data_IF_597407016011
#
_entry.id   IF_597407016011
#
_cell.length_a   1.000
_cell.length_b   1.000
_cell.length_c   1.000
_cell.angle_alpha   90.00
_cell.angle_beta   90.00
_cell.angle_gamma   90.00
#
_symmetry.space_group_name_H-M   'P 1'
#
loop_
_entity.id
_entity.type
_entity.pdbx_description
1 polymer ?
#
# COMPACT_ATOMS: atom_id res chain seq x y z
N UNK A 1 18.89 13.87 2.09
CA UNK A 1 20.03 12.68 2.11
C UNK A 1 19.10 11.77 1.55
N UNK A 2 19.74 11.19 0.64
CA UNK A 2 18.88 10.88 -0.46
C UNK A 2 19.18 9.00 -0.41
N UNK A 3 18.11 8.38 0.76
CA UNK A 3 18.40 7.11 0.76
C UNK A 3 18.66 6.24 -0.28
N UNK A 4 19.43 5.08 -0.67
CA UNK A 4 19.62 4.08 -2.04
C UNK A 4 18.49 3.46 -2.04
N UNK A 5 17.34 3.86 -3.37
CA UNK A 5 16.59 2.79 -3.72
C UNK A 5 16.43 1.62 -3.39
N UNK A 6 17.43 0.84 -3.84
CA UNK A 6 17.94 -0.49 -3.12
C UNK A 6 17.23 -0.69 -1.37
N UNK A 7 17.86 0.31 -0.70
CA UNK A 7 17.76 -0.45 1.01
C UNK A 7 15.98 0.02 1.13
N UNK A 8 15.11 0.45 0.45
CA UNK A 8 13.46 0.82 0.50
C UNK A 8 12.98 -0.40 0.72
N UNK A 9 12.72 -1.14 -0.68
CA UNK A 9 12.36 -2.46 -0.56
C UNK A 9 12.53 -3.65 0.13
N UNK A 10 13.85 -3.07 0.81
CA UNK A 10 14.46 -4.32 1.91
C UNK A 10 13.69 -3.33 3.14
N UNK A 11 13.59 -2.44 3.34
CA UNK A 11 13.02 -1.74 4.60
C UNK A 11 11.51 -1.93 4.72
N UNK A 12 10.81 -2.05 3.40
CA UNK A 12 9.40 -2.49 3.59
C UNK A 12 9.37 -3.84 3.88
N UNK A 13 9.98 -4.85 3.55
CA UNK A 13 10.25 -6.43 3.78
C UNK A 13 10.62 -6.40 4.81
N UNK A 14 11.68 -5.91 5.75
CA UNK A 14 11.86 -6.23 6.92
C UNK A 14 11.02 -5.98 7.99
N UNK A 15 9.90 -4.32 8.09
CA UNK A 15 8.98 -4.05 8.51
C UNK A 15 7.80 -4.63 8.67
N UNK A 16 7.33 -5.22 7.25
CA UNK A 16 6.47 -6.62 7.32
C UNK A 16 6.33 -7.95 7.68
N UNK A 17 8.08 -8.16 7.75
CA UNK A 17 8.16 -9.34 8.50
C UNK A 17 8.32 -9.56 9.94
N UNK A 18 8.56 -8.44 10.60
CA UNK A 18 8.64 -7.85 11.78
C UNK A 18 7.35 -7.75 12.47
N UNK A 19 6.20 -7.04 11.73
CA UNK A 19 5.15 -6.78 12.37
C UNK A 19 4.30 -7.76 12.82
N UNK A 20 3.65 -7.63 13.87
CA UNK A 20 3.10 -9.52 14.68
C UNK A 20 1.75 -9.85 13.87
N UNK A 21 0.79 -8.68 13.39
CA UNK A 21 0.35 -8.84 12.40
C UNK A 21 0.09 -9.63 10.98
N UNK A 22 1.15 -9.39 10.48
CA UNK A 22 1.78 -10.22 9.48
C UNK A 22 2.31 -10.75 9.47
N UNK A 23 3.47 -11.44 10.30
CA UNK A 23 4.39 -12.41 11.40
C UNK A 23 3.40 -13.99 11.02
N UNK A 24 1.71 -13.49 11.54
CA UNK A 24 1.22 -14.75 11.68
C UNK A 24 0.27 -15.11 10.39
N UNK A 25 0.38 -14.09 9.49
CA UNK A 25 -0.29 -14.44 7.86
C UNK A 25 0.06 -15.13 7.32
N UNK A 26 -1.00 -15.81 7.12
CA UNK A 26 -0.05 -16.87 5.92
C UNK A 26 -0.35 -15.84 4.12
N UNK A 27 -0.09 -14.70 4.46
CA UNK A 27 0.14 -13.98 3.33
C UNK A 27 0.81 -12.93 3.50
N UNK A 28 1.65 -13.49 4.20
CA UNK A 28 2.93 -12.16 3.99
C UNK A 28 3.84 -12.93 3.06
N UNK A 29 3.74 -14.05 2.76
CA UNK A 29 4.91 -14.41 1.71
C UNK A 29 4.26 -13.73 0.35
N UNK A 30 2.97 -13.60 0.08
CA UNK A 30 2.41 -12.85 -1.04
C UNK A 30 2.44 -11.37 -1.05
N UNK A 31 2.60 -10.69 -0.04
CA UNK A 31 2.72 -9.19 0.18
C UNK A 31 4.81 -9.10 -0.30
N UNK A 32 5.48 -10.03 0.41
CA UNK A 32 6.79 -10.17 -0.06
C UNK A 32 7.17 -11.03 -1.73
N UNK A 33 6.24 -11.47 -2.41
CA UNK A 33 6.31 -11.57 -3.76
C UNK A 33 6.18 -10.10 -4.27
N UNK A 34 5.03 -9.54 -3.73
CA UNK A 34 4.67 -8.49 -4.40
C UNK A 34 5.77 -7.12 -4.55
N UNK A 35 6.22 -7.25 -3.35
CA UNK A 35 7.58 -6.30 -2.98
C UNK A 35 8.49 -6.80 -4.00
N UNK A 36 9.09 -8.09 -4.24
CA UNK A 36 9.75 -8.45 -5.08
C UNK A 36 9.35 -7.96 -6.64
N UNK A 37 8.53 -8.35 -7.22
CA UNK A 37 7.84 -7.64 -8.31
C UNK A 37 7.78 -6.38 -8.70
N UNK A 38 7.73 -5.49 -8.20
CA UNK A 38 8.38 -4.03 -7.66
C UNK A 38 9.79 -4.04 -8.37
N UNK A 39 10.45 -4.42 -7.10
CA UNK A 39 12.08 -4.35 -7.91
C UNK A 39 12.39 -5.61 -9.41
N UNK A 40 11.26 -6.17 -9.50
CA UNK A 40 11.65 -6.54 -11.09
C UNK A 40 11.04 -5.67 -12.06
N UNK A 41 10.02 -4.79 -11.82
CA UNK A 41 9.66 -3.74 -12.36
C UNK A 41 10.56 -2.84 -12.75
N UNK A 42 11.13 -2.33 -11.85
CA UNK A 42 12.43 -1.35 -11.64
C UNK A 42 13.36 -1.57 -12.51
N UNK A 43 13.62 -3.22 -13.00
CA UNK A 43 14.24 -3.62 -14.29
C UNK A 43 14.76 -3.53 -15.34
N UNK A 44 13.15 -3.34 -15.72
CA UNK A 44 12.88 -3.18 -17.05
C UNK A 44 12.44 -1.28 -17.51
N UNK A 45 13.30 -1.16 -18.12
CA UNK A 45 13.29 0.26 -19.13
C UNK A 45 12.04 0.39 -19.50
N UNK A 46 10.71 -0.60 -20.20
CA UNK A 46 9.58 -0.64 -21.02
C UNK A 46 8.75 -0.03 -20.44
N UNK A 47 7.94 0.53 -21.26
CA UNK A 47 6.94 1.90 -20.32
C UNK A 47 5.94 1.16 -19.59
N UNK A 48 5.11 0.33 -19.97
CA UNK A 48 4.74 -0.95 -19.47
C UNK A 48 4.90 -1.25 -17.78
N UNK A 49 6.01 -1.06 -17.78
CA UNK A 49 7.07 -1.48 -16.55
C UNK A 49 6.42 -0.58 -15.12
N UNK A 50 6.27 0.50 -15.62
CA UNK A 50 5.62 1.61 -14.44
C UNK A 50 4.13 1.31 -13.91
N UNK A 51 3.28 1.28 -15.09
CA UNK A 51 1.91 0.59 -14.44
C UNK A 51 1.84 -0.73 -14.02
N UNK A 52 2.62 -1.29 -13.68
CA UNK A 52 2.94 -2.90 -13.15
C UNK A 52 3.75 -2.81 -11.93
N UNK A 53 4.50 -1.67 -11.58
CA UNK A 53 5.03 -1.06 -10.24
C UNK A 53 4.28 -0.61 -9.94
N UNK A 54 3.13 0.22 -10.21
CA UNK A 54 2.32 0.83 -9.60
C UNK A 54 0.93 -0.64 -8.90
N UNK A 55 0.84 -1.04 -9.62
CA UNK A 55 -0.06 -2.13 -9.71
C UNK A 55 0.43 -3.13 -8.65
N UNK A 56 1.84 -3.60 -8.82
CA UNK A 56 1.91 -4.52 -6.93
C UNK A 56 2.84 -3.89 -6.10
N UNK A 57 2.36 -2.31 -6.05
CA UNK A 57 2.97 -1.52 -4.80
C UNK A 57 1.77 -1.34 -4.31
N UNK A 58 -0.01 -1.20 -5.08
CA UNK A 58 -0.97 -1.18 -4.38
C UNK A 58 -1.48 -2.19 -3.87
N UNK A 59 -1.29 -3.59 -4.33
CA UNK A 59 -1.37 -5.03 -3.73
C UNK A 59 -0.74 -5.34 -2.62
N UNK A 60 0.63 -4.98 -2.38
CA UNK A 60 1.63 -5.09 -1.27
C UNK A 60 0.75 -4.46 -0.37
N UNK A 61 0.46 -2.85 -0.07
CA UNK A 61 0.08 -2.27 0.36
C UNK A 61 -1.57 -2.98 0.86
N UNK A 62 -2.50 -3.17 0.25
CA UNK A 62 -3.97 -3.50 -0.31
C UNK A 62 -4.03 -4.87 1.19
N UNK A 63 -2.99 -6.02 0.79
CA UNK A 63 -2.87 -6.52 1.33
C UNK A 63 -2.48 -6.70 2.99
N UNK A 64 -1.58 -6.05 3.21
CA UNK A 64 -0.60 -5.36 4.20
C UNK A 64 -1.86 -5.00 5.14
N UNK A 65 -2.73 -3.89 4.89
CA UNK A 65 -3.60 -3.25 5.67
C UNK A 65 -4.60 -3.81 5.94
N UNK A 66 -5.15 -4.69 4.96
CA UNK A 66 -6.17 -5.88 5.05
C UNK A 66 -5.51 -6.88 6.07
N UNK A 67 -4.95 -7.18 6.54
CA UNK A 67 -4.00 -8.08 7.16
C UNK A 67 -3.98 -7.41 8.87
N UNK A 68 -3.47 -6.67 8.85
CA UNK A 68 -3.56 -5.44 10.16
C UNK A 68 -4.85 -5.52 10.44
N UNK A 69 -5.77 -5.01 9.86
CA UNK A 69 -6.90 -4.47 10.25
C UNK A 69 -7.83 -6.01 10.49
N UNK A 70 -7.52 -7.13 9.90
CA UNK A 70 -8.12 -8.00 10.60
C UNK A 70 -7.44 -8.67 11.81
N UNK A 71 -6.39 -8.71 11.98
CA UNK A 71 -5.51 -9.09 13.04
C UNK A 71 -6.22 -8.55 14.49
N UNK A 72 -6.18 -6.98 14.16
CA UNK A 72 -7.12 -6.02 15.26
C UNK A 72 -8.54 -5.98 15.56
N UNK A 73 -9.06 -7.34 14.48
CA UNK A 73 -10.64 -7.34 14.61
C UNK A 73 -11.08 -6.03 13.97
N UNK A 74 -10.54 -5.37 12.96
CA UNK A 74 -11.42 -3.93 12.91
C UNK A 74 -11.92 -4.23 11.32
N UNK A 75 -13.56 -4.35 10.93
CA UNK A 75 -13.58 -4.73 9.97
C UNK A 75 -14.30 -3.31 9.34
N UNK A 76 -13.92 -2.78 8.29
CA UNK A 76 -14.48 -1.56 7.20
C UNK A 76 -16.34 -2.46 6.66
N UNK A 77 -16.56 -1.33 6.91
CA UNK A 77 -17.78 -1.70 6.91
C UNK A 77 -18.89 -0.03 5.83
N UNK A 78 -19.39 -0.58 4.87
CA UNK A 78 -20.05 0.33 4.27
C UNK A 78 -21.75 1.43 5.55
N UNK A 79 -21.57 2.27 5.68
CA UNK A 79 -22.91 3.29 6.51
C UNK A 79 -23.57 2.71 6.30
N UNK A 80 -23.81 2.90 4.84
CA UNK A 80 -25.75 2.60 4.26
C UNK A 80 -26.05 1.37 4.30
N UNK A 81 -25.23 0.02 4.14
CA UNK A 81 -25.96 -1.61 3.73
C UNK A 81 -25.28 -2.00 4.95
N UNK A 82 -24.40 -1.18 5.87
CA UNK A 82 -23.61 -2.29 6.98
C UNK A 82 -23.12 -3.81 6.39
N UNK A 83 -22.77 -3.71 5.42
CA UNK A 83 -21.94 -4.53 4.58
C UNK A 83 -20.13 -4.52 4.66
N UNK A 84 -19.64 -5.75 4.94
CA UNK A 84 -17.87 -5.08 4.76
C UNK A 84 -17.55 -4.71 3.59
N UNK A 85 -16.62 -3.29 3.80
CA UNK A 85 -16.41 -2.95 2.82
C UNK A 85 -14.95 -3.25 2.42
N UNK A 86 -14.35 -3.36 1.07
CA UNK A 86 -12.85 -3.88 1.37
C UNK A 86 -12.46 -2.91 -0.18
N UNK A 87 -10.74 -2.27 0.32
CA UNK A 87 -10.08 -1.87 -0.42
C UNK A 87 -9.25 -0.69 0.24
N UNK A 88 -8.40 -0.34 0.09
CA UNK A 88 -7.06 0.68 0.12
C UNK A 88 -8.13 1.62 0.90
N UNK A 89 -9.36 2.38 -0.07
CA UNK A 89 -9.90 3.53 0.58
C UNK A 89 -10.35 3.20 1.69
N UNK A 90 -11.35 1.87 1.93
CA UNK A 90 -12.02 1.71 3.14
C UNK A 90 -11.24 1.29 4.22
N UNK A 91 -9.98 0.94 3.95
CA UNK A 91 -8.96 0.07 4.88
C UNK A 91 -8.53 1.77 5.77
N UNK A 92 -8.19 3.19 4.84
CA UNK A 92 -7.38 4.28 5.74
C UNK A 92 -8.77 5.20 6.01
N UNK A 93 -9.75 4.80 5.94
CA UNK A 93 -11.08 5.32 6.48
C UNK A 93 -10.53 4.87 8.40
N UNK A 94 -11.11 3.27 7.86
CA UNK A 94 -10.88 2.31 9.40
C UNK A 94 -9.62 2.99 10.57
N UNK A 95 -8.85 3.05 9.83
CA UNK A 95 -7.21 3.10 10.81
C UNK A 95 -7.67 4.66 11.22
N UNK A 96 -7.99 5.48 10.42
CA UNK A 96 -8.63 6.68 11.12
C UNK A 96 -9.23 6.79 11.95
N UNK A 97 -10.54 5.59 12.03
CA UNK A 97 -11.62 5.47 13.19
C UNK A 97 -10.97 5.77 14.40
N UNK A 98 -9.66 3.78 14.20
CA UNK A 98 -9.12 3.89 15.41
C UNK A 98 -7.79 4.88 16.10
N UNK A 99 -7.70 5.59 15.44
CA UNK A 99 -6.40 6.86 15.68
C UNK A 99 -5.31 6.38 15.15
N UNK A 100 -4.77 5.28 14.16
CA UNK A 100 -3.87 5.07 13.65
C UNK A 100 -3.35 5.81 13.11
N UNK A 101 -4.16 7.09 11.95
CA UNK A 101 -3.76 7.64 11.39
C UNK A 101 -4.79 9.07 11.59
N UNK A 102 -3.62 10.28 11.22
CA UNK A 102 -4.68 11.78 11.45
C UNK A 102 -5.48 11.88 10.51
N UNK A 103 -6.61 12.97 10.19
CA UNK A 103 -7.04 13.13 9.36
C UNK A 103 -6.66 13.36 7.75
N UNK A 104 -5.76 14.19 8.68
CA UNK A 104 -4.26 14.57 7.35
C UNK A 104 -3.76 13.61 6.54
N UNK A 105 -3.23 13.10 7.46
CA UNK A 105 -2.22 11.57 6.66
C UNK A 105 -3.15 10.38 5.88
N UNK A 106 -4.48 10.21 6.35
CA UNK A 106 -5.80 9.57 5.86
C UNK A 106 -5.46 10.66 4.43
N UNK A 107 -6.29 11.72 4.77
CA UNK A 107 -6.38 12.26 3.22
C UNK A 107 -5.33 12.44 1.95
N UNK A 108 -3.86 12.77 2.89
CA UNK A 108 -2.74 12.59 2.31
C UNK A 108 -2.64 11.60 1.32
N UNK A 109 -2.60 9.92 1.86
CA UNK A 109 -2.38 8.92 1.29
C UNK A 109 -4.09 8.70 0.35
N UNK A 110 -5.08 8.99 0.56
CA UNK A 110 -5.89 8.79 -0.32
C UNK A 110 -5.32 9.09 -1.73
N UNK A 111 -5.00 10.72 -1.39
CA UNK A 111 -5.10 11.34 -2.93
C UNK A 111 -3.71 10.34 -3.62
N UNK A 112 -2.36 10.97 -2.94
CA UNK A 112 -1.43 10.36 -3.37
C UNK A 112 -0.58 9.04 -4.05
N UNK A 113 -2.18 7.59 -3.07
CA UNK A 113 -1.58 6.26 -3.52
C UNK A 113 -2.88 5.95 -4.19
N UNK A 114 -4.18 6.31 -3.59
CA UNK A 114 -5.64 5.61 -3.98
C UNK A 114 -6.23 6.34 -5.12
N UNK A 115 -5.96 7.70 -4.93
CA UNK A 115 -6.92 8.32 -6.20
C UNK A 115 -5.95 7.96 -7.05
N UNK A 116 -4.92 8.02 -7.59
CA UNK A 116 -3.87 7.78 -8.66
C UNK A 116 -3.59 6.02 -8.89
N UNK A 117 -3.84 5.46 -8.11
CA UNK A 117 -4.30 4.12 -8.45
C UNK A 117 -4.91 3.73 -9.22
N UNK A 118 -6.41 4.57 -8.59
CA UNK A 118 -7.74 4.38 -9.22
C UNK A 118 -7.76 5.13 -10.83
N UNK A 119 -7.36 6.35 -11.03
CA UNK A 119 -6.70 6.69 -12.07
C UNK A 119 -6.43 5.93 -13.38
N UNK A 120 -5.19 5.32 -12.69
CA UNK A 120 -4.45 4.10 -13.78
C UNK A 120 -5.09 2.83 -14.01
N UNK A 121 -5.71 2.78 -13.15
CA UNK A 121 -6.39 1.35 -13.21
C UNK A 121 -7.91 1.55 -13.60
N UNK A 122 -8.52 2.60 -13.73
CA UNK A 122 -10.21 2.73 -14.26
C UNK A 122 -10.46 3.92 -15.82
N UNK A 123 -8.90 4.77 -15.83
CA UNK A 123 -9.02 5.49 -16.77
C UNK A 123 -8.14 4.54 -17.77
N UNK A 124 -9.16 4.45 -19.55
CA UNK A 124 -8.29 3.96 -20.42
C UNK A 124 -7.38 4.88 -21.17
N UNK A 125 -6.15 4.62 -21.53
CA UNK A 125 -4.93 5.79 -22.24
C UNK A 125 -3.96 5.95 -21.57
N UNK A 126 -4.31 6.08 -19.89
CA UNK A 126 -3.76 6.72 -18.95
C UNK A 126 -2.68 5.67 -18.24
N UNK A 127 -1.65 6.14 -18.22
CA UNK A 127 -0.09 5.34 -18.00
C UNK A 127 0.73 6.29 -16.88
N UNK A 128 1.40 5.47 -15.94
CA UNK A 128 2.26 6.31 -14.46
C UNK A 128 3.22 6.81 -15.59
N UNK A 129 4.28 7.35 -15.16
CA UNK A 129 5.56 7.77 -15.73
C UNK A 129 6.41 7.07 -14.59
N UNK A 130 7.72 7.06 -14.69
CA UNK A 130 8.61 6.49 -13.31
C UNK A 130 8.58 7.06 -12.27
N UNK A 131 8.40 8.51 -12.78
CA UNK A 131 7.98 9.40 -11.38
C UNK A 131 7.07 9.28 -10.67
N UNK A 132 5.78 9.48 -11.25
CA UNK A 132 4.40 8.82 -10.38
C UNK A 132 5.08 7.73 -10.02
N UNK A 133 5.63 6.61 -10.53
CA UNK A 133 5.27 5.36 -9.83
C UNK A 133 6.32 5.43 -8.64
N UNK A 134 7.39 5.93 -8.54
CA UNK A 134 8.48 6.21 -7.79
C UNK A 134 7.73 6.99 -7.01
N UNK A 135 7.16 7.75 -6.70
CA UNK A 135 5.80 8.47 -5.96
C UNK A 135 5.42 7.78 -4.91
N UNK A 136 4.24 7.29 -5.54
CA UNK A 136 3.37 6.18 -5.27
C UNK A 136 4.21 4.80 -4.26
N UNK A 137 5.14 4.51 -4.93
CA UNK A 137 5.94 3.81 -4.00
C UNK A 137 6.54 4.45 -2.58
N UNK A 138 7.13 5.82 -2.57
CA UNK A 138 7.49 6.36 -1.56
C UNK A 138 6.65 6.79 -0.64
N UNK A 139 4.98 7.02 -0.90
CA UNK A 139 3.53 7.25 -0.31
C UNK A 139 3.26 5.86 0.77
N UNK A 140 3.94 4.22 -0.03
CA UNK A 140 3.50 3.36 0.65
C UNK A 140 4.18 3.23 1.37
N UNK A 141 5.77 3.33 1.57
CA UNK A 141 6.68 3.20 2.39
C UNK A 141 6.40 4.60 3.73
N UNK A 142 6.09 5.42 3.30
CA UNK A 142 5.49 6.35 4.34
C UNK A 142 4.41 6.12 4.97
N UNK A 143 3.14 5.57 4.40
CA UNK A 143 2.13 4.60 5.10
C UNK A 143 2.79 3.36 6.17
N UNK A 144 3.12 2.54 5.46
CA UNK A 144 3.50 1.43 6.11
C UNK A 144 3.96 2.13 7.19
N UNK A 145 5.11 2.63 7.23
CA UNK A 145 6.12 3.12 8.19
C UNK A 145 4.77 3.52 9.60
N UNK A 146 3.69 4.55 9.09
CA UNK A 146 3.15 5.28 10.04
C UNK A 146 2.26 4.15 11.01
N UNK A 147 1.61 3.23 9.83
CA UNK A 147 0.58 2.05 10.35
C UNK A 147 1.53 0.83 11.30
N UNK A 148 2.52 0.65 10.96
CA UNK A 148 3.52 -0.34 11.75
C UNK A 148 3.91 0.27 12.82
N UNK A 149 3.90 1.34 13.00
CA UNK A 149 4.17 1.92 14.30
C UNK A 149 3.29 2.58 15.25
N UNK A 150 1.74 2.38 15.05
CA UNK A 150 1.24 2.70 15.71
C UNK A 150 -0.20 1.47 15.51
N UNK A 151 0.21 0.28 15.34
CA UNK A 151 -0.40 -1.17 15.24
C UNK A 151 0.44 -1.84 15.85
#
# INVERSE_FOLDING_TARGET
>A
MRVPKKNRLNTMRVLASAHPALRGSLLLNDIIHELNRIAAAERSDKTDSWLLKVLHTTRALDTSLKEVLAHKGWTPTDKKTGKPKFGLGAYLIELQIHGVLTPRQRDNFQKAIVDKRNRYMHQAGTMPNRLEANTILNEMDTCLSVIFTNT
#
